data_IF_614884340625
#
_entry.id   IF_614884340625
#
_cell.length_a   1.000
_cell.length_b   1.000
_cell.length_c   1.000
_cell.angle_alpha   90.00
_cell.angle_beta   90.00
_cell.angle_gamma   90.00
#
_symmetry.space_group_name_H-M   'P 1'
#
loop_
_entity.id
_entity.type
_entity.pdbx_description
1 polymer ?
#
# COMPACT_ATOMS: atom_id res chain seq x y z
N UNK A 1 -12.50 -8.89 -29.28
CA UNK A 1 -11.30 -8.61 -28.66
C UNK A 1 -10.90 -10.09 -27.29
N UNK A 2 -9.75 -10.37 -27.87
CA UNK A 2 -9.08 -11.15 -26.58
C UNK A 2 -8.11 -10.49 -25.51
N UNK A 3 -8.73 -10.79 -24.65
CA UNK A 3 -7.74 -10.00 -23.02
C UNK A 3 -7.47 -10.87 -22.64
N UNK A 4 -6.35 -11.00 -21.71
CA UNK A 4 -5.49 -11.62 -20.64
C UNK A 4 -5.48 -10.84 -19.51
N UNK A 5 -5.81 -11.41 -18.22
CA UNK A 5 -5.36 -10.80 -17.16
C UNK A 5 -3.69 -12.01 -16.66
N UNK A 6 -2.56 -11.52 -16.18
CA UNK A 6 -1.75 -12.24 -16.00
C UNK A 6 -1.38 -12.50 -14.53
N UNK A 7 -1.86 -11.97 -13.53
CA UNK A 7 -1.40 -12.33 -11.82
C UNK A 7 -2.88 -11.75 -11.18
N UNK A 8 -3.80 -12.46 -11.77
CA UNK A 8 -5.24 -12.08 -11.00
C UNK A 8 -5.38 -12.39 -9.66
N UNK A 9 -4.04 -13.21 -9.50
CA UNK A 9 -4.71 -13.94 -7.76
C UNK A 9 -4.22 -12.63 -6.51
N UNK A 10 -3.72 -11.99 -7.41
CA UNK A 10 -2.95 -10.87 -6.33
C UNK A 10 -4.48 -9.95 -5.76
N UNK A 11 -5.59 -9.78 -6.56
CA UNK A 11 -6.62 -8.87 -6.15
C UNK A 11 -8.07 -10.60 -6.33
N UNK A 12 -8.12 -11.45 -6.82
CA UNK A 12 -8.78 -12.41 -6.69
C UNK A 12 -8.58 -13.97 -6.09
N UNK A 13 -9.21 -14.03 -4.76
CA UNK A 13 -8.92 -15.02 -4.01
C UNK A 13 -9.65 -16.05 -4.79
N UNK A 14 -10.97 -15.98 -5.21
CA UNK A 14 -11.98 -16.59 -5.88
C UNK A 14 -13.34 -15.98 -4.98
N UNK A 15 -13.53 -15.09 -4.81
CA UNK A 15 -14.43 -14.28 -4.25
C UNK A 15 -15.18 -12.71 -5.24
N UNK A 16 -14.51 -12.48 -6.48
CA UNK A 16 -14.30 -11.61 -6.81
C UNK A 16 -15.52 -12.09 -8.43
N UNK A 17 -16.10 -11.06 -9.03
CA UNK A 17 -17.03 -11.66 -10.24
C UNK A 17 -16.80 -10.16 -11.81
N UNK A 18 -15.94 -11.01 -12.32
CA UNK A 18 -15.23 -10.20 -13.84
C UNK A 18 -16.38 -10.11 -14.42
N UNK A 19 -17.71 -10.59 -14.47
CA UNK A 19 -18.46 -10.49 -15.35
C UNK A 19 -18.93 -9.28 -16.22
N UNK A 20 -18.37 -8.03 -15.83
CA UNK A 20 -18.43 -6.59 -16.48
C UNK A 20 -16.81 -7.04 -17.72
N UNK A 21 -16.27 -7.55 -17.36
CA UNK A 21 -14.74 -8.02 -18.31
C UNK A 21 -15.32 -8.81 -19.65
N UNK A 22 -16.09 -10.29 -19.04
CA UNK A 22 -16.32 -11.17 -19.95
C UNK A 22 -17.70 -10.21 -20.60
N UNK A 23 -18.41 -9.90 -20.33
CA UNK A 23 -19.71 -8.84 -20.69
C UNK A 23 -19.10 -8.34 -22.61
N UNK A 24 -17.67 -7.84 -22.38
CA UNK A 24 -16.95 -6.71 -23.44
C UNK A 24 -15.80 -7.48 -24.14
N UNK A 25 -15.47 -8.58 -23.83
CA UNK A 25 -13.99 -8.96 -24.43
C UNK A 25 -14.26 -10.79 -24.35
N UNK A 26 -13.53 -11.56 -25.12
CA UNK A 26 -12.94 -12.97 -24.63
C UNK A 26 -11.65 -13.00 -23.71
N UNK A 27 -12.67 -12.74 -22.61
CA UNK A 27 -11.24 -12.90 -21.09
C UNK A 27 -10.77 -14.34 -21.05
N UNK A 28 -9.40 -14.81 -20.26
CA UNK A 28 -9.05 -15.46 -19.85
C UNK A 28 -8.15 -14.82 -18.42
N UNK A 29 -8.38 -15.32 -17.55
CA UNK A 29 -7.34 -14.96 -16.22
C UNK A 29 -6.22 -16.23 -15.69
N UNK A 30 -5.34 -15.74 -15.39
CA UNK A 30 -4.65 -16.89 -14.85
C UNK A 30 -4.28 -16.07 -13.14
N UNK A 31 -4.27 -16.81 -11.98
CA UNK A 31 -4.06 -16.54 -10.58
C UNK A 31 -2.73 -15.45 -11.06
N UNK A 32 -1.63 -16.81 -11.38
CA UNK A 32 -0.06 -16.25 -11.17
C UNK A 32 0.47 -16.46 -12.67
N UNK A 33 1.26 -15.82 -13.39
CA UNK A 33 2.66 -15.94 -14.61
C UNK A 33 3.38 -16.16 -14.85
N UNK A 34 4.38 -17.53 -14.33
CA UNK A 34 5.69 -17.27 -14.77
C UNK A 34 6.35 -16.64 -15.64
N UNK A 35 7.56 -15.56 -15.77
CA UNK A 35 7.71 -14.91 -16.70
C UNK A 35 8.41 -15.62 -17.88
N UNK A 36 8.79 -16.61 -17.51
CA UNK A 36 8.94 -17.51 -18.84
C UNK A 36 7.30 -18.10 -19.84
N UNK A 37 6.38 -18.02 -19.06
CA UNK A 37 4.70 -18.22 -19.90
C UNK A 37 4.56 -17.08 -20.50
N UNK A 38 5.05 -15.39 -19.96
CA UNK A 38 4.43 -14.27 -20.65
C UNK A 38 3.71 -14.62 -21.60
N UNK A 39 4.61 -14.60 -22.99
CA UNK A 39 4.76 -14.60 -23.98
C UNK A 39 3.54 -15.65 -24.92
N UNK A 40 3.81 -16.34 -24.34
CA UNK A 40 2.82 -17.41 -24.87
C UNK A 40 1.65 -17.13 -24.46
N UNK A 41 1.22 -16.58 -23.13
CA UNK A 41 -0.14 -16.43 -23.12
C UNK A 41 -0.64 -15.09 -23.75
N UNK A 42 0.25 -14.32 -24.11
CA UNK A 42 0.15 -13.00 -24.31
C UNK A 42 -0.18 -12.75 -26.09
N UNK A 43 0.62 -13.63 -26.94
CA UNK A 43 1.03 -13.70 -28.33
C UNK A 43 -0.12 -13.51 -28.85
N UNK A 44 -1.37 -13.72 -28.61
CA UNK A 44 -2.43 -13.65 -29.24
C UNK A 44 -3.77 -12.73 -28.95
N UNK A 45 -3.29 -11.89 -27.95
CA UNK A 45 -4.01 -11.11 -27.24
C UNK A 45 -4.09 -9.41 -27.76
N UNK A 46 -5.38 -8.96 -27.98
CA UNK A 46 -5.44 -7.59 -28.18
C UNK A 46 -5.05 -6.93 -26.79
N UNK A 47 -5.44 -7.19 -25.45
CA UNK A 47 -5.33 -6.44 -24.47
C UNK A 47 -4.67 -7.57 -23.24
N UNK A 48 -4.38 -6.60 -22.37
CA UNK A 48 -3.75 -7.45 -21.26
C UNK A 48 -4.03 -6.85 -19.81
N UNK A 49 -4.18 -7.19 -18.96
CA UNK A 49 -4.36 -6.77 -17.36
C UNK A 49 -3.31 -7.42 -16.29
N UNK A 50 -2.79 -6.37 -15.68
CA UNK A 50 -1.31 -7.28 -15.01
C UNK A 50 -2.01 -6.22 -13.56
N UNK A 51 -1.88 -6.55 -12.50
CA UNK A 51 -1.62 -5.71 -11.06
C UNK A 51 -0.07 -5.60 -11.08
N UNK A 52 0.58 -6.20 -10.97
CA UNK A 52 2.23 -6.49 -10.30
C UNK A 52 2.72 -7.07 -11.24
N UNK A 53 2.54 -7.85 -12.20
CA UNK A 53 3.95 -8.11 -13.12
C UNK A 53 4.30 -7.39 -14.57
N UNK A 54 5.31 -7.52 -14.42
CA UNK A 54 6.15 -6.45 -15.35
C UNK A 54 5.87 -6.62 -16.63
N UNK A 55 5.71 -5.73 -17.59
CA UNK A 55 5.15 -5.48 -18.86
C UNK A 55 6.96 -4.32 -19.37
N UNK A 56 7.32 -5.84 -20.16
CA UNK A 56 8.86 -4.66 -20.21
C UNK A 56 8.40 -4.58 -21.82
N UNK A 57 9.21 -3.49 -22.35
CA UNK A 57 9.65 -3.66 -23.59
C UNK A 57 9.43 -4.67 -24.44
N UNK A 58 10.61 -5.61 -23.97
CA UNK A 58 10.52 -6.72 -25.03
C UNK A 58 9.86 -7.61 -25.15
N UNK A 59 8.60 -7.60 -24.10
CA UNK A 59 7.27 -8.77 -23.86
C UNK A 59 6.34 -7.96 -24.95
N UNK A 60 6.03 -6.67 -24.97
CA UNK A 60 5.29 -6.16 -25.63
C UNK A 60 5.58 -6.01 -27.14
N UNK A 61 7.07 -5.87 -27.72
CA UNK A 61 7.90 -6.06 -28.87
C UNK A 61 7.52 -7.31 -29.72
N UNK A 62 7.65 -8.21 -28.48
CA UNK A 62 6.97 -9.90 -28.87
C UNK A 62 5.79 -10.07 -29.17
N UNK A 63 4.61 -9.29 -28.71
CA UNK A 63 2.93 -9.59 -29.04
C UNK A 63 2.48 -8.25 -29.61
N UNK A 64 2.76 -8.30 -31.48
CA UNK A 64 2.01 -7.49 -32.16
C UNK A 64 0.27 -7.15 -32.30
N UNK A 65 -0.13 -8.42 -31.49
CA UNK A 65 -1.56 -7.91 -31.83
C UNK A 65 -1.68 -7.13 -30.58
N UNK A 66 -1.06 -6.72 -29.12
CA UNK A 66 -1.43 -6.03 -28.00
C UNK A 66 -1.55 -4.41 -28.38
N UNK A 67 -3.01 -3.84 -27.84
CA UNK A 67 -3.35 -2.66 -28.20
C UNK A 67 -3.68 -2.10 -27.03
N UNK A 68 -4.04 -2.63 -25.98
CA UNK A 68 -4.48 -2.56 -24.84
C UNK A 68 -3.83 -2.71 -23.98
N UNK A 69 -3.13 -1.85 -22.67
CA UNK A 69 -3.04 -2.98 -21.38
C UNK A 69 -3.40 -1.54 -20.18
N UNK A 70 -3.75 -2.58 -19.42
CA UNK A 70 -4.78 -2.24 -17.98
C UNK A 70 -4.27 -2.39 -16.95
N UNK A 71 -3.69 -1.49 -15.84
CA UNK A 71 -2.93 -1.55 -14.84
C UNK A 71 -3.79 -1.95 -13.76
N UNK A 72 -4.28 -3.01 -13.19
CA UNK A 72 -5.00 -3.29 -12.19
C UNK A 72 -4.71 -2.51 -11.15
N UNK A 73 -4.09 -1.65 -11.19
CA UNK A 73 -3.32 -0.41 -9.94
C UNK A 73 -3.03 0.72 -9.95
N UNK A 74 -3.27 1.83 -9.08
CA UNK A 74 -2.72 3.33 -9.12
C UNK A 74 -1.21 3.06 -9.50
N UNK A 75 -0.06 2.34 -9.11
CA UNK A 75 1.33 2.33 -9.33
C UNK A 75 1.64 1.71 -10.44
N UNK A 76 2.27 1.88 -11.27
CA UNK A 76 2.48 1.58 -12.57
C UNK A 76 4.00 1.59 -13.39
N UNK A 77 5.09 1.75 -12.03
CA UNK A 77 6.49 1.84 -12.40
C UNK A 77 6.75 0.13 -13.05
N UNK A 78 6.14 -0.67 -12.95
CA UNK A 78 6.46 -1.85 -13.62
C UNK A 78 6.57 -2.53 -15.00
N UNK A 79 5.82 -1.13 -15.49
CA UNK A 79 5.61 -1.13 -16.72
C UNK A 79 6.05 -0.38 -17.89
N UNK A 80 6.95 -0.54 -18.68
CA UNK A 80 7.78 0.60 -19.66
C UNK A 80 6.76 1.27 -20.28
N UNK A 81 6.05 2.35 -20.22
CA UNK A 81 5.42 3.45 -20.86
C UNK A 81 6.26 4.11 -21.86
N UNK A 82 7.17 3.80 -22.12
CA UNK A 82 8.25 4.81 -23.17
C UNK A 82 8.06 3.45 -24.40
N UNK A 83 8.27 2.42 -24.55
CA UNK A 83 7.96 1.45 -25.16
C UNK A 83 6.25 1.52 -25.59
N UNK A 84 5.61 1.20 -24.41
CA UNK A 84 4.16 1.42 -24.87
C UNK A 84 3.72 2.56 -25.67
N UNK A 85 4.66 3.64 -25.40
CA UNK A 85 3.90 4.57 -26.49
C UNK A 85 4.33 5.02 -27.68
N UNK A 86 5.85 4.17 -27.71
CA UNK A 86 6.15 4.02 -28.91
C UNK A 86 6.18 2.85 -30.10
N UNK A 87 5.01 2.31 -29.56
CA UNK A 87 4.07 1.25 -30.00
C UNK A 87 2.87 1.15 -30.22
N UNK A 88 2.27 2.23 -29.56
CA UNK A 88 1.00 2.42 -29.97
C UNK A 88 0.25 2.37 -28.94
N UNK A 89 0.79 1.65 -27.89
CA UNK A 89 -0.03 0.57 -26.89
C UNK A 89 -0.73 1.53 -26.08
N UNK A 90 -1.97 1.50 -26.20
CA UNK A 90 -3.00 2.43 -25.14
C UNK A 90 -2.65 2.00 -23.60
N UNK A 91 -2.29 2.68 -22.57
CA UNK A 91 -1.93 2.36 -20.96
C UNK A 91 -2.77 3.01 -20.26
N UNK A 92 -3.74 1.95 -19.53
CA UNK A 92 -4.66 2.65 -18.75
C UNK A 92 -4.58 2.15 -17.16
N UNK A 93 -4.62 3.14 -15.96
CA UNK A 93 -4.59 2.07 -14.61
C UNK A 93 -6.23 2.43 -14.22
N UNK A 94 -5.79 2.28 -12.75
CA UNK A 94 -6.84 2.62 -11.75
C UNK A 94 -6.36 3.49 -10.61
N UNK A 95 -6.57 4.57 -10.95
CA UNK A 95 -6.17 5.89 -10.12
C UNK A 95 -7.37 5.81 -8.34
N UNK A 96 -6.44 6.12 -7.70
CA UNK A 96 -7.27 6.14 -6.26
C UNK A 96 -8.12 5.42 -5.91
N UNK A 97 -8.60 3.91 -6.41
CA UNK A 97 -9.23 3.10 -5.80
C UNK A 97 -8.91 2.72 -4.18
N UNK A 98 -7.86 2.90 -3.83
CA UNK A 98 -7.67 2.35 -2.64
C UNK A 98 -7.87 3.09 -1.51
N UNK A 99 -8.00 4.56 -1.64
CA UNK A 99 -8.11 5.53 -0.96
C UNK A 99 -8.61 5.73 0.64
N UNK A 100 -9.66 5.16 0.67
CA UNK A 100 -10.21 5.01 2.11
C UNK A 100 -9.89 3.51 2.60
N UNK A 101 -9.46 2.18 1.57
CA UNK A 101 -8.99 1.69 2.61
C UNK A 101 -8.09 1.72 3.27
N UNK A 102 -6.92 2.11 2.49
CA UNK A 102 -5.36 2.34 2.73
C UNK A 102 -5.48 3.47 3.83
N UNK A 103 -5.75 4.64 4.29
CA UNK A 103 -6.51 5.02 4.87
C UNK A 103 -7.26 4.78 6.31
N UNK A 104 -8.33 3.36 5.81
CA UNK A 104 -8.46 3.31 7.68
C UNK A 104 -7.39 1.96 7.81
N UNK A 105 -7.00 0.94 7.03
CA UNK A 105 -5.68 0.32 7.55
C UNK A 105 -4.98 1.56 7.92
N UNK A 106 -4.17 2.37 8.06
CA UNK A 106 -3.38 3.23 8.37
C UNK A 106 -3.61 3.65 9.77
N UNK A 107 -4.69 4.06 9.51
CA UNK A 107 -5.71 4.39 10.79
C UNK A 107 -5.75 3.56 12.18
N UNK A 108 -5.84 2.26 11.51
CA UNK A 108 -6.58 1.03 12.64
C UNK A 108 -4.80 0.22 12.77
N UNK A 109 -3.93 0.63 12.11
CA UNK A 109 -2.25 0.10 12.81
C UNK A 109 -2.08 1.20 13.99
N UNK A 110 -2.15 2.65 13.63
CA UNK A 110 -2.61 3.67 14.56
C UNK A 110 -3.28 3.29 15.64
N UNK A 111 -4.60 3.14 15.17
CA UNK A 111 -5.33 2.93 17.00
C UNK A 111 -4.62 1.15 17.63
N UNK A 112 -4.36 0.72 16.85
CA UNK A 112 -4.06 -0.87 17.76
C UNK A 112 -2.60 -0.33 18.57
N UNK A 113 -1.80 0.17 17.96
CA UNK A 113 -0.42 0.71 18.61
C UNK A 113 -0.62 1.68 19.59
N UNK A 114 -1.35 2.27 19.40
CA UNK A 114 -2.00 3.42 20.47
C UNK A 114 -2.48 2.79 21.58
N UNK A 115 -3.46 2.01 21.61
CA UNK A 115 -4.11 1.18 22.18
C UNK A 115 -3.98 0.08 22.85
N UNK A 116 -2.47 -0.10 22.54
CA UNK A 116 -1.82 -2.08 22.87
C UNK A 116 -2.87 -3.07 22.98
N UNK A 117 -3.45 -3.08 22.01
CA UNK A 117 -4.91 -4.12 21.79
C UNK A 117 -4.07 -5.53 22.07
N UNK A 118 -3.48 -5.81 21.18
CA UNK A 118 -2.91 -6.89 20.98
C UNK A 118 -1.83 -7.74 21.88
N UNK A 119 -1.66 -6.79 22.79
CA UNK A 119 -0.84 -6.89 23.90
C UNK A 119 -1.39 -7.41 25.32
N UNK A 120 -2.82 -6.77 25.88
CA UNK A 120 -3.66 -6.58 26.30
C UNK A 120 -4.46 -8.03 26.13
N UNK A 121 -4.72 -8.51 24.68
CA UNK A 121 -5.37 -9.58 24.72
C UNK A 121 -4.42 -10.67 24.37
N UNK A 122 -3.20 -10.63 24.62
CA UNK A 122 -2.39 -11.94 24.19
C UNK A 122 -2.38 -12.45 25.95
N UNK A 123 -1.77 -11.11 26.86
CA UNK A 123 -1.99 -11.13 28.83
C UNK A 123 -3.54 -11.71 28.88
N UNK A 124 -4.42 -11.50 28.41
CA UNK A 124 -5.62 -11.86 28.76
C UNK A 124 -5.68 -13.18 28.48
N UNK A 125 -5.18 -14.34 27.04
CA UNK A 125 -5.11 -15.18 27.01
C UNK A 125 -4.43 -15.74 27.65
N UNK A 126 -3.03 -15.49 28.04
CA UNK A 126 -2.02 -16.35 29.28
C UNK A 126 -2.68 -16.57 30.50
N UNK A 127 -4.06 -15.60 30.60
CA UNK A 127 -4.38 -15.71 31.85
C UNK A 127 -3.98 -15.02 33.08
N UNK A 128 -3.40 -14.18 32.52
CA UNK A 128 -3.19 -12.90 33.66
C UNK A 128 -3.75 -11.64 33.66
N UNK A 129 -5.08 -11.91 33.77
CA UNK A 129 -6.03 -10.91 34.02
C UNK A 129 -6.32 -10.18 35.59
N UNK A 130 -5.60 -11.00 36.20
CA UNK A 130 -5.49 -10.55 37.82
C UNK A 130 -4.32 -9.83 37.64
N UNK A 131 -3.45 -9.97 37.09
CA UNK A 131 -2.30 -9.26 36.91
C UNK A 131 -2.73 -7.49 36.42
N UNK A 132 -3.55 -7.41 35.77
CA UNK A 132 -3.97 -6.61 35.50
C UNK A 132 -5.13 -5.58 36.44
N UNK A 133 -5.79 -6.15 37.21
CA UNK A 133 -6.54 -5.61 38.10
C UNK A 133 -5.86 -5.39 39.23
N UNK A 134 -4.32 -5.76 39.78
CA UNK A 134 -3.82 -5.41 40.51
C UNK A 134 -3.18 -4.10 39.92
N UNK A 135 -2.94 -3.51 39.06
CA UNK A 135 -2.55 -2.65 38.54
C UNK A 135 -2.90 -1.69 38.12
N UNK A 136 -4.67 -1.89 38.59
CA UNK A 136 -5.61 -1.18 37.82
C UNK A 136 -5.85 -0.67 36.38
N UNK A 137 -5.24 -1.55 35.74
CA UNK A 137 -5.19 -2.29 33.74
C UNK A 137 -4.08 -1.35 33.76
N UNK A 138 -3.35 -0.76 34.23
CA UNK A 138 -2.21 -0.41 33.50
C UNK A 138 -0.63 -0.97 33.42
N UNK A 139 -0.49 -2.10 32.79
CA UNK A 139 0.62 -2.76 32.51
C UNK A 139 1.24 -2.38 31.17
N UNK A 140 0.72 -1.54 30.27
CA UNK A 140 1.07 -1.21 28.88
C UNK A 140 0.76 0.09 28.71
N UNK A 141 1.53 0.94 28.68
CA UNK A 141 1.02 2.49 28.11
C UNK A 141 -0.11 2.32 27.28
N UNK A 142 -1.17 3.15 27.68
CA UNK A 142 -2.11 3.24 26.16
C UNK A 142 -2.34 5.21 26.05
N UNK A 143 -2.58 5.13 24.80
CA UNK A 143 -2.24 6.86 24.02
C UNK A 143 -3.72 7.40 23.93
N UNK A 144 -4.40 8.41 24.81
CA UNK A 144 -5.33 8.81 23.93
C UNK A 144 -5.06 9.75 22.79
N UNK A 145 -5.68 10.11 21.88
CA UNK A 145 -5.68 10.51 20.65
C UNK A 145 -5.81 12.06 20.59
N UNK A 146 -6.78 12.55 21.58
CA UNK A 146 -7.04 13.54 21.56
C UNK A 146 -6.44 14.68 22.06
N UNK A 147 -5.95 15.59 21.18
CA UNK A 147 -5.11 16.59 22.00
C UNK A 147 -3.47 16.35 21.65
N UNK A 148 -2.95 15.29 20.26
CA UNK A 148 -2.08 14.36 20.04
C UNK A 148 -2.03 15.21 18.88
N UNK A 149 -0.65 15.15 18.12
CA UNK A 149 -0.46 15.90 16.51
C UNK A 149 -0.19 14.26 16.02
N UNK A 150 -0.62 14.51 14.52
CA UNK A 150 0.50 13.71 13.46
C UNK A 150 0.85 14.37 12.43
N UNK A 151 2.12 13.83 12.30
CA UNK A 151 2.45 14.18 10.90
C UNK A 151 2.48 13.55 9.96
N UNK A 152 1.74 14.07 8.85
CA UNK A 152 1.97 13.80 7.26
C UNK A 152 2.59 13.71 6.19
N UNK A 153 3.37 12.51 5.79
CA UNK A 153 4.07 12.81 5.01
C UNK A 153 3.79 12.40 3.52
N UNK A 154 3.55 13.33 2.87
CA UNK A 154 2.64 12.88 1.19
C UNK A 154 1.03 13.32 1.65
N UNK A 155 0.46 14.69 1.58
CA UNK A 155 -0.70 14.85 1.48
C UNK A 155 -1.43 14.83 0.08
N UNK A 156 -0.75 13.36 -0.38
CA UNK A 156 -2.58 13.45 -1.73
C UNK A 156 -3.78 12.68 -0.87
N UNK A 157 -4.22 11.83 -1.73
CA UNK A 157 -6.13 11.56 -1.19
C UNK A 157 -5.75 10.30 -0.40
N UNK A 158 -4.62 9.70 -0.31
CA UNK A 158 -4.75 8.80 1.45
C UNK A 158 -4.12 9.79 2.42
N UNK A 159 -3.34 10.27 2.41
CA UNK A 159 -2.94 11.36 4.02
C UNK A 159 -4.23 12.55 4.10
N UNK A 160 -4.54 12.91 3.00
CA UNK A 160 -5.96 13.68 3.12
C UNK A 160 -6.61 13.03 4.15
N UNK A 161 -6.99 11.62 3.64
CA UNK A 161 -8.48 10.66 4.22
C UNK A 161 -7.78 10.36 5.58
N UNK A 162 -6.35 10.43 5.62
CA UNK A 162 -5.65 10.12 7.31
C UNK A 162 -6.14 11.14 8.30
N UNK A 163 -5.43 12.31 7.53
CA UNK A 163 -6.23 13.70 8.06
C UNK A 163 -6.57 13.88 9.06
N UNK A 164 -8.30 13.85 7.68
CA UNK A 164 -9.31 13.81 8.31
C UNK A 164 -10.39 12.32 9.31
N UNK A 165 -9.77 11.58 9.58
CA UNK A 165 -9.58 11.12 10.48
C UNK A 165 -9.28 11.28 11.62
N UNK A 166 -8.44 12.38 11.56
CA UNK A 166 -7.13 12.25 12.84
C UNK A 166 -8.00 13.42 13.30
N UNK A 167 -8.42 14.29 12.73
CA UNK A 167 -9.62 15.54 12.81
C UNK A 167 -10.53 14.83 13.67
N UNK A 168 -11.23 14.21 13.75
CA UNK A 168 -12.10 13.51 13.83
C UNK A 168 -11.97 12.95 15.23
N UNK A 169 -10.92 12.47 15.25
CA UNK A 169 -10.40 12.02 16.69
C UNK A 169 -9.62 13.05 17.78
N UNK A 170 -10.01 14.25 17.09
CA UNK A 170 -9.52 15.61 17.68
C UNK A 170 -7.70 15.91 17.95
N UNK A 171 -7.11 14.69 17.31
CA UNK A 171 -5.66 15.31 16.79
C UNK A 171 -5.28 16.83 16.00
N UNK A 172 -4.45 17.30 16.24
CA UNK A 172 -3.76 18.12 15.41
C UNK A 172 -3.20 17.66 14.17
N UNK A 173 -3.29 17.86 13.13
CA UNK A 173 -3.06 17.63 11.63
C UNK A 173 -1.66 18.66 11.13
N UNK A 174 -0.58 18.04 10.94
CA UNK A 174 0.95 18.61 10.47
C UNK A 174 1.43 17.94 9.60
N UNK A 175 0.81 19.19 7.90
CA UNK A 175 1.35 18.69 6.97
C UNK A 175 3.43 18.80 6.53
N UNK A 176 4.09 17.24 6.28
CA UNK A 176 5.48 17.60 6.05
C UNK A 176 5.30 18.42 5.02
N UNK A 177 5.13 18.82 3.89
CA UNK A 177 5.33 19.61 2.93
C UNK A 177 4.73 20.86 3.21
N UNK A 178 4.39 21.27 4.31
CA UNK A 178 3.96 22.64 4.68
C UNK A 178 4.62 22.86 5.79
N UNK A 179 4.95 22.26 6.81
CA UNK A 179 6.08 22.32 8.14
C UNK A 179 6.55 20.89 8.56
N UNK A 180 7.87 21.08 7.96
CA UNK A 180 8.45 19.59 8.19
C UNK A 180 8.75 19.43 9.62
N UNK A 181 9.18 20.56 10.39
CA UNK A 181 9.45 20.29 11.39
C UNK A 181 8.69 20.29 12.29
N UNK A 182 7.21 20.63 12.70
CA UNK A 182 6.09 20.15 13.30
C UNK A 182 5.98 18.84 12.50
N UNK A 183 5.59 18.49 11.49
CA UNK A 183 5.03 17.16 11.31
C UNK A 183 5.91 16.16 11.60
N UNK A 184 7.24 16.34 11.56
CA UNK A 184 8.20 15.38 12.05
C UNK A 184 8.27 15.18 13.48
N UNK A 185 7.98 16.11 14.24
CA UNK A 185 8.32 16.14 15.37
C UNK A 185 7.07 15.77 16.25
N UNK A 186 5.57 15.40 15.66
CA UNK A 186 4.43 14.70 15.76
C UNK A 186 4.79 13.28 16.94
N UNK A 187 3.73 13.62 17.47
CA UNK A 187 3.29 12.40 18.52
C UNK A 187 3.27 10.92 17.43
N UNK A 188 2.80 11.28 15.91
CA UNK A 188 2.34 10.36 15.36
C UNK A 188 2.83 10.48 13.96
N UNK A 189 3.78 10.25 12.84
CA UNK A 189 4.09 10.32 11.57
C UNK A 189 3.40 9.25 11.24
N UNK A 190 2.98 9.59 9.79
CA UNK A 190 2.43 8.80 8.77
C UNK A 190 3.20 8.67 7.18
N UNK A 191 3.33 7.82 7.00
CA UNK A 191 3.82 7.89 5.67
C UNK A 191 3.05 7.46 4.41
N UNK A 192 2.71 8.61 3.69
CA UNK A 192 2.02 8.64 2.36
C UNK A 192 2.15 9.15 1.20
N UNK A 193 3.54 8.99 1.11
CA UNK A 193 3.69 9.84 -1.02
C UNK A 193 4.45 8.74 -1.24
N UNK A 194 5.03 8.06 -2.72
CA UNK A 194 5.48 7.60 -3.77
C UNK A 194 6.74 7.54 -3.08
N UNK A 195 7.12 6.17 -3.24
CA UNK A 195 8.88 6.08 -3.91
C UNK A 195 9.31 6.92 -4.88
N UNK A 196 10.50 7.86 -4.47
CA UNK A 196 10.94 8.37 -6.06
C UNK A 196 12.66 8.16 -5.10
N UNK A 197 13.35 8.42 -6.18
CA UNK A 197 14.66 7.94 -6.54
C UNK A 197 15.26 9.17 -5.48
N UNK A 198 14.79 10.34 -5.24
CA UNK A 198 15.69 11.37 -3.85
C UNK A 198 14.84 11.13 -2.54
N UNK A 199 14.11 10.28 -2.36
CA UNK A 199 13.70 9.88 -1.09
C UNK A 199 13.16 8.34 -0.41
N UNK A 200 14.16 7.60 -1.10
CA UNK A 200 14.76 6.33 -0.86
C UNK A 200 15.44 6.96 0.31
N UNK A 201 14.88 5.87 1.56
CA UNK A 201 15.04 5.83 2.82
C UNK A 201 15.26 6.91 3.59
N UNK A 202 14.59 7.49 3.49
CA UNK A 202 14.27 9.48 3.88
C UNK A 202 13.90 9.42 5.25
N UNK A 203 12.92 8.25 5.58
CA UNK A 203 13.33 7.67 7.29
C UNK A 203 14.58 7.20 7.61
N UNK A 204 15.51 7.65 7.70
CA UNK A 204 16.70 7.43 8.02
C UNK A 204 16.98 7.99 10.19
N UNK A 205 18.06 7.54 10.35
CA UNK A 205 18.52 7.79 11.45
C UNK A 205 18.37 9.13 11.93
N UNK A 206 18.81 10.15 10.70
CA UNK A 206 18.68 11.42 11.28
C UNK A 206 17.15 12.27 11.31
N UNK A 207 16.29 11.52 10.31
CA UNK A 207 14.66 12.13 10.51
C UNK A 207 14.30 11.39 11.66
N UNK A 208 14.46 9.71 12.14
CA UNK A 208 14.21 9.57 13.24
C UNK A 208 14.91 10.36 14.51
N UNK A 209 16.19 10.44 14.20
CA UNK A 209 16.58 11.18 15.14
C UNK A 209 15.96 12.29 15.54
N UNK A 210 15.40 13.25 14.48
CA UNK A 210 14.69 14.52 14.64
C UNK A 210 12.86 14.42 14.99
N UNK A 211 12.52 12.99 15.11
CA UNK A 211 11.35 12.80 15.61
C UNK A 211 10.91 12.75 17.10
N UNK A 212 9.78 12.77 17.69
CA UNK A 212 9.78 13.23 18.92
C UNK A 212 9.96 11.63 19.92
N UNK A 213 10.62 11.72 21.14
CA UNK A 213 10.99 10.73 21.59
C UNK A 213 9.76 9.73 22.24
N UNK A 214 9.51 8.52 21.79
CA UNK A 214 8.28 7.75 22.30
C UNK A 214 7.41 8.03 20.85
N UNK A 215 7.43 8.35 19.74
CA UNK A 215 6.56 8.58 18.51
C UNK A 215 6.54 6.88 18.02
N UNK A 216 5.13 7.55 17.16
CA UNK A 216 4.58 6.39 16.53
C UNK A 216 5.02 6.43 15.00
N UNK A 217 5.64 5.32 14.19
CA UNK A 217 5.73 5.97 12.87
C UNK A 217 5.04 4.68 12.21
N UNK A 218 3.77 5.18 11.35
CA UNK A 218 2.69 4.23 10.15
C UNK A 218 3.54 4.79 8.96
N UNK A 219 3.45 3.33 7.97
CA UNK A 219 3.56 2.99 6.58
C UNK A 219 2.87 1.93 6.27
N UNK A 220 1.84 2.81 5.45
CA UNK A 220 1.33 2.11 4.48
C UNK A 220 1.54 2.57 2.50
N UNK A 221 2.61 3.29 2.60
CA UNK A 221 2.99 3.62 1.50
C UNK A 221 3.83 2.68 0.46
N UNK A 222 5.25 2.52 0.75
CA UNK A 222 6.41 1.90 -0.27
C UNK A 222 7.15 1.76 1.27
N UNK A 223 7.79 0.35 1.68
CA UNK A 223 9.09 -0.14 2.43
C UNK A 223 10.18 0.90 2.16
N UNK A 224 10.88 0.91 1.02
CA UNK A 224 12.07 1.69 0.39
C UNK A 224 12.26 3.21 1.36
N UNK A 225 10.56 3.83 1.44
CA UNK A 225 10.71 5.25 2.32
C UNK A 225 11.82 4.76 3.59
N UNK A 226 12.04 3.55 4.37
CA UNK A 226 12.36 3.44 5.50
C UNK A 226 13.53 2.61 6.05
N UNK A 227 14.54 2.82 6.24
CA UNK A 227 15.62 2.82 6.14
C UNK A 227 15.40 1.37 7.71
N UNK A 228 15.33 0.00 7.12
CA UNK A 228 14.78 -0.78 8.32
C UNK A 228 15.92 -0.69 9.38
N UNK A 229 17.02 -0.89 9.64
CA UNK A 229 18.07 -0.84 10.53
C UNK A 229 17.68 -0.05 11.36
N UNK A 230 18.00 1.48 11.05
CA UNK A 230 17.46 2.53 11.92
C UNK A 230 16.17 2.64 12.51
N UNK A 231 15.46 1.97 11.89
CA UNK A 231 14.05 2.06 12.84
C UNK A 231 14.08 0.73 13.68
N UNK A 232 14.35 -0.32 13.16
CA UNK A 232 14.68 -1.31 14.13
C UNK A 232 15.38 -0.86 15.38
N UNK A 233 16.81 -0.27 15.69
CA UNK A 233 17.44 -0.01 16.46
C UNK A 233 16.63 1.17 17.03
N UNK A 234 16.38 2.37 16.75
CA UNK A 234 14.92 3.15 17.47
C UNK A 234 13.64 2.72 18.29
N UNK A 235 13.51 1.32 17.73
CA UNK A 235 12.39 0.58 18.79
C UNK A 235 12.83 -0.12 19.56
N UNK A 236 13.95 -0.60 19.45
CA UNK A 236 15.20 -1.52 20.97
C UNK A 236 15.56 0.02 21.76
N UNK A 237 15.96 0.98 21.36
CA UNK A 237 16.34 2.25 22.02
C UNK A 237 15.25 2.73 22.99
N UNK A 238 13.59 2.95 22.81
CA UNK A 238 12.43 3.50 22.93
C UNK A 238 12.51 4.32 22.27
N UNK A 239 13.34 5.36 20.96
CA UNK A 239 13.03 6.37 20.51
C UNK A 239 12.16 6.29 19.63
N UNK A 240 11.97 5.87 18.82
CA UNK A 240 10.72 5.10 18.52
C UNK A 240 9.97 4.23 19.25
N UNK A 241 8.34 4.48 20.15
CA UNK A 241 7.83 3.87 21.17
C UNK A 241 6.92 2.47 19.66
N UNK A 242 6.68 2.44 18.75
CA UNK A 242 6.21 1.50 18.43
C UNK A 242 6.23 2.01 16.78
N UNK A 243 5.83 0.55 15.78
CA UNK A 243 5.61 1.09 14.37
C UNK A 243 4.46 0.11 13.93
N UNK A 244 3.91 0.27 12.72
CA UNK A 244 2.77 -0.18 11.94
C UNK A 244 3.23 0.01 10.40
N UNK A 245 3.56 -1.40 10.00
CA UNK A 245 3.83 -1.38 8.42
C UNK A 245 2.78 -2.08 7.94
N UNK A 246 2.67 -1.86 7.09
CA UNK A 246 1.81 -2.90 5.87
C UNK A 246 2.66 -3.07 4.37
N UNK A 247 3.81 -2.24 4.36
CA UNK A 247 4.92 -2.50 3.59
C UNK A 247 6.33 -2.63 3.79
N UNK A 248 7.18 -3.64 3.21
CA UNK A 248 8.46 -3.86 3.40
C UNK A 248 9.42 -3.37 2.50
N UNK A 249 10.79 -2.97 2.70
CA UNK A 249 12.01 -2.83 1.67
C UNK A 249 12.06 -4.15 0.90
N UNK A 250 11.37 -5.19 0.98
CA UNK A 250 11.80 -6.34 0.07
C UNK A 250 10.53 -7.42 0.81
N UNK A 251 9.57 -7.60 -0.30
CA UNK A 251 8.34 -8.48 -0.28
C UNK A 251 8.22 -9.37 -0.87
N UNK A 252 8.37 -10.55 -0.73
CA UNK A 252 7.79 -10.88 1.27
C UNK A 252 9.17 -10.51 1.33
N UNK A 253 9.44 -10.06 3.24
CA UNK A 253 10.77 -10.05 3.35
C UNK A 253 11.36 -11.28 3.85
N UNK A 254 12.91 -11.20 3.49
CA UNK A 254 14.01 -12.48 4.15
C UNK A 254 13.41 -12.63 5.59
N UNK A 255 14.42 -14.26 6.02
CA UNK A 255 13.64 -14.94 7.46
C UNK A 255 14.18 -13.46 8.52
N UNK A 256 15.82 -12.90 7.57
CA UNK A 256 16.46 -12.26 8.48
C UNK A 256 16.02 -10.81 9.15
N UNK A 257 15.26 -10.69 8.23
CA UNK A 257 14.65 -8.80 8.25
C UNK A 257 14.64 -8.48 9.52
N UNK A 258 15.27 -7.72 10.18
CA UNK A 258 15.66 -6.78 11.55
C UNK A 258 14.30 -6.68 12.26
N UNK A 259 13.32 -6.03 11.19
CA UNK A 259 11.79 -5.38 11.67
C UNK A 259 11.15 -6.55 12.33
N UNK A 260 10.85 -7.73 11.94
CA UNK A 260 10.25 -9.10 11.98
C UNK A 260 10.48 -9.43 13.68
N UNK A 261 11.32 -9.13 14.30
CA UNK A 261 11.75 -9.47 16.09
C UNK A 261 11.79 -8.19 16.51
N UNK A 262 11.86 -7.16 15.85
CA UNK A 262 12.05 -5.40 16.40
C UNK A 262 10.71 -5.65 17.62
N UNK A 263 11.19 -4.90 18.90
CA UNK A 263 9.75 -4.92 19.72
C UNK A 263 8.79 -3.52 19.24
N UNK A 264 7.47 -4.13 19.86
CA UNK A 264 6.52 -3.57 19.48
C UNK A 264 6.43 -2.32 17.46
N UNK A 265 6.64 -3.53 16.62
CA UNK A 265 7.02 -3.78 15.91
C UNK A 265 5.56 -4.33 15.08
N UNK A 266 4.22 -3.68 14.50
CA UNK A 266 3.09 -4.62 13.90
C UNK A 266 3.20 -4.62 12.72
N UNK A 267 3.83 -5.64 11.70
CA UNK A 267 3.67 -6.00 10.77
C UNK A 267 2.50 -6.49 9.66
N UNK A 268 2.11 -5.83 8.39
CA UNK A 268 0.72 -6.58 7.76
C UNK A 268 1.76 -6.95 6.24
N UNK A 269 1.03 -7.50 5.55
CA UNK A 269 1.53 -8.60 4.19
C UNK A 269 1.14 -7.80 3.46
N UNK A 270 1.13 -6.15 3.34
CA UNK A 270 1.04 -5.13 2.07
C UNK A 270 -1.18 -5.66 1.96
N UNK A 271 -1.35 -5.60 3.27
CA UNK A 271 -2.85 -5.87 2.41
C UNK A 271 -3.75 -4.45 2.63
N UNK A 272 -3.62 -3.42 2.82
CA UNK A 272 -4.55 -2.21 2.86
C UNK A 272 -5.24 -2.02 2.04
N UNK A 273 -5.13 -2.31 0.45
CA UNK A 273 -6.21 -2.37 -0.55
C UNK A 273 -6.96 -3.43 -0.42
N UNK A 274 -6.62 -4.56 -0.11
CA UNK A 274 -7.55 -5.64 0.13
C UNK A 274 -8.95 -5.40 0.02
N UNK A 275 -9.53 -4.86 1.06
CA UNK A 275 -10.97 -4.67 1.26
C UNK A 275 -11.73 -5.32 -0.16
N UNK A 276 -12.96 -5.98 0.13
CA UNK A 276 -13.55 -6.41 -1.37
C UNK A 276 -14.48 -5.78 -1.83
N UNK A 277 -14.78 -4.66 -1.15
CA UNK A 277 -15.56 -3.59 -2.02
C UNK A 277 -14.36 -2.83 -3.13
N UNK A 278 -13.21 -2.37 -2.56
CA UNK A 278 -11.78 -1.98 -3.04
C UNK A 278 -11.49 -2.93 -4.54
N UNK A 279 -11.82 -3.95 -3.97
CA UNK A 279 -11.05 -5.32 -4.93
C UNK A 279 -12.34 -5.58 -6.70
N UNK A 280 -13.50 -5.35 -6.12
CA UNK A 280 -14.33 -4.70 -7.02
C UNK A 280 -14.53 -3.59 -7.64
N UNK A 281 -13.98 -2.48 -6.85
CA UNK A 281 -13.25 -1.03 -7.36
C UNK A 281 -12.71 -0.85 -8.63
N UNK A 282 -12.08 -2.08 -8.63
CA UNK A 282 -10.06 -2.20 -9.27
C UNK A 282 -10.98 -3.09 -10.63
N UNK A 283 -11.74 -4.00 -10.47
CA UNK A 283 -12.67 -4.70 -11.86
C UNK A 283 -12.99 -4.42 -12.96
N UNK A 284 -14.36 -3.34 -11.86
CA UNK A 284 -14.78 -2.58 -12.62
C UNK A 284 -14.62 -1.56 -13.25
N UNK A 285 -12.77 -0.99 -12.75
CA UNK A 285 -12.67 0.39 -13.42
C UNK A 285 -11.63 -0.33 -14.88
N UNK A 286 -11.05 -2.01 -14.49
CA UNK A 286 -10.64 -2.32 -15.60
C UNK A 286 -11.55 -2.41 -16.62
N UNK A 287 -12.49 -2.88 -16.65
CA UNK A 287 -13.70 -3.28 -17.65
C UNK A 287 -14.33 -1.89 -18.04
N UNK A 288 -14.61 -0.73 -17.71
CA UNK A 288 -14.56 0.51 -17.54
C UNK A 288 -13.31 1.30 -18.38
N UNK A 289 -12.10 1.29 -18.01
CA UNK A 289 -11.08 1.54 -19.14
C UNK A 289 -11.22 0.61 -20.25
N UNK A 290 -11.49 -0.28 -20.26
CA UNK A 290 -10.96 -1.12 -21.69
C UNK A 290 -12.25 -1.25 -22.61
N UNK A 291 -13.76 -1.08 -21.96
CA UNK A 291 -14.52 -0.16 -22.52
C UNK A 291 -14.58 0.94 -23.40
N UNK A 292 -13.55 1.81 -23.05
CA UNK A 292 -13.87 3.30 -23.36
C UNK A 292 -12.50 3.36 -24.35
N UNK A 293 -11.34 2.32 -24.38
CA UNK A 293 -10.57 2.05 -25.32
C UNK A 293 -11.28 1.77 -26.51
N UNK A 294 -12.12 0.45 -26.85
CA UNK A 294 -12.96 -0.29 -27.60
C UNK A 294 -13.82 1.01 -28.01
N UNK A 295 -14.34 1.92 -27.28
CA UNK A 295 -15.56 2.87 -27.98
C UNK A 295 -14.52 4.00 -28.47
N UNK A 296 -13.07 3.94 -28.44
CA UNK A 296 -12.30 5.29 -28.86
C UNK A 296 -12.16 6.16 -28.11
N UNK A 297 -12.67 5.79 -26.48
CA UNK A 297 -12.04 7.45 -25.53
C UNK A 297 -11.06 6.94 -24.94
N UNK A 298 -10.44 7.88 -23.91
CA UNK A 298 -9.62 8.02 -23.10
C UNK A 298 -9.54 8.48 -21.82
N UNK A 299 -10.45 6.89 -20.92
CA UNK A 299 -10.71 6.86 -19.87
C UNK A 299 -9.64 6.55 -19.08
N UNK A 300 -9.13 7.26 -17.71
CA UNK A 300 -7.47 7.01 -16.76
C UNK A 300 -6.07 6.77 -17.68
N UNK A 301 -6.11 7.22 -18.90
CA UNK A 301 -5.42 6.85 -20.04
C UNK A 301 -3.98 7.05 -19.44
N UNK A 302 -3.05 6.82 -19.68
CA UNK A 302 -1.05 7.11 -19.33
C UNK A 302 -0.73 7.92 -20.67
N UNK A 303 -1.24 6.78 -21.47
CA UNK A 303 -0.45 7.06 -23.04
C UNK A 303 -1.40 6.75 -24.07
#
# INVERSE_FOLDING_TARGET
MKAVFLDSGVIDPGDISWSSVEAICDFVKYDDTPEEQAHERLKDSEAVFTDSFPITGELMRSCPKLRFLGVAATGYNHIDIATAEELGIAVANVPAYSTDAVAQHAFSLLMTLANRIPDYSRMVSENRWEEAQRTGGIIYPIQLLRGKSIGIVGYGNIGRRVGEMAEAFGMTVNVYSRDREAAVSSDFVSLHCPLTDDIIEMVNSDFIGSMKVGAILINTARGGLVDEAALAEALKSGKISAAGLDVLGTEPPQPDNVLLDAPNCIITPHIAFTPHETRMTVVETCAANLKSFIDGEKLNRLV
#
